data_IF_819593753196
#
_entry.id   IF_819593753196
#
_cell.length_a   1.000
_cell.length_b   1.000
_cell.length_c   1.000
_cell.angle_alpha   90.00
_cell.angle_beta   90.00
_cell.angle_gamma   90.00
#
_symmetry.space_group_name_H-M   'P 1'
#
loop_
_entity.id
_entity.type
_entity.pdbx_description
1 polymer ?
#
# COMPACT_ATOMS: atom_id res chain seq x y z
N UNK A 1 -14.64 28.72 26.43
CA UNK A 1 -14.54 27.09 26.25
C UNK A 1 -14.94 26.87 24.67
N UNK A 2 -15.14 27.42 23.70
CA UNK A 2 -15.46 27.11 22.17
C UNK A 2 -13.80 26.33 21.85
N UNK A 3 -12.78 27.10 22.43
CA UNK A 3 -11.33 26.80 22.01
C UNK A 3 -11.06 25.74 22.51
N UNK A 4 -11.22 25.35 23.51
CA UNK A 4 -10.89 23.55 24.31
C UNK A 4 -11.81 22.88 23.77
N UNK A 5 -12.67 23.20 22.67
CA UNK A 5 -13.46 21.68 22.10
C UNK A 5 -12.76 21.43 20.81
N UNK A 6 -12.62 22.74 19.95
CA UNK A 6 -11.60 22.81 18.56
C UNK A 6 -10.27 21.75 18.83
N UNK A 7 -9.87 22.09 19.95
CA UNK A 7 -8.12 20.88 20.27
C UNK A 7 -8.57 19.57 20.85
N UNK A 8 -9.79 19.34 20.96
CA UNK A 8 -10.09 18.10 21.18
C UNK A 8 -10.47 17.09 19.54
N UNK A 9 -11.25 18.33 18.65
CA UNK A 9 -11.53 17.87 17.82
C UNK A 9 -10.33 17.90 16.38
N UNK A 10 -8.76 17.99 17.40
CA UNK A 10 -7.41 18.46 16.15
C UNK A 10 -7.78 17.06 15.24
N UNK A 11 -6.87 16.87 14.19
CA UNK A 11 -6.49 15.92 13.18
C UNK A 11 -7.10 14.78 13.27
N UNK A 12 -7.30 14.33 15.00
CA UNK A 12 -7.62 12.84 14.96
C UNK A 12 -8.45 11.97 13.65
N UNK A 13 -9.47 12.78 13.16
CA UNK A 13 -10.97 11.94 12.09
C UNK A 13 -9.69 12.23 11.25
N UNK A 14 -8.97 12.89 10.67
CA UNK A 14 -8.67 13.05 9.56
C UNK A 14 -7.29 11.78 9.48
N UNK A 15 -6.41 11.59 10.45
CA UNK A 15 -5.65 10.89 10.64
C UNK A 15 -6.37 9.63 10.75
N UNK A 16 -7.04 9.16 11.27
CA UNK A 16 -7.50 8.06 11.47
C UNK A 16 -8.35 7.25 9.97
N UNK A 17 -8.91 8.39 9.35
CA UNK A 17 -9.40 8.34 8.01
C UNK A 17 -8.16 8.13 6.81
N UNK A 18 -7.04 8.60 6.76
CA UNK A 18 -5.97 8.46 6.31
C UNK A 18 -5.16 7.22 6.66
N UNK A 19 -5.54 6.64 7.98
CA UNK A 19 -5.18 5.07 8.37
C UNK A 19 -5.80 4.23 8.17
N UNK A 20 -7.74 4.12 8.10
CA UNK A 20 -8.05 3.15 7.43
C UNK A 20 -7.87 2.70 5.56
N UNK A 21 -7.75 4.16 4.84
CA UNK A 21 -7.46 3.76 3.80
C UNK A 21 -6.04 3.37 3.34
N UNK A 22 -4.84 4.10 4.37
CA UNK A 22 -3.68 2.85 4.16
C UNK A 22 -3.79 1.80 4.45
N UNK A 23 -4.60 1.27 5.31
CA UNK A 23 -4.75 -0.25 5.77
C UNK A 23 -5.32 -1.33 4.83
N UNK A 24 -6.60 -0.19 3.84
CA UNK A 24 -7.31 -0.74 2.78
C UNK A 24 -6.46 -1.57 1.52
N UNK A 25 -5.65 -0.02 0.98
CA UNK A 25 -4.53 0.21 -0.23
C UNK A 25 -3.97 -1.48 0.39
N UNK A 26 -3.57 -1.54 1.32
CA UNK A 26 -2.12 -2.25 2.11
C UNK A 26 -3.00 -3.94 1.49
N UNK A 27 -4.55 -3.91 2.08
CA UNK A 27 -4.90 -5.08 2.09
C UNK A 27 -4.99 -5.49 0.41
N UNK A 28 -5.34 -4.59 -0.89
CA UNK A 28 -5.34 -4.54 -2.21
C UNK A 28 -4.26 -5.25 -2.47
N UNK A 29 -3.43 -4.32 -2.14
CA UNK A 29 -1.44 -4.97 -2.32
C UNK A 29 -1.11 -6.20 -2.32
N UNK A 30 -1.73 -6.30 -1.03
CA UNK A 30 -1.53 -8.51 -0.52
C UNK A 30 -2.09 -9.01 -1.32
N UNK A 31 -3.67 -8.99 -1.87
CA UNK A 31 -4.41 -9.70 -2.03
C UNK A 31 -4.24 -10.09 -4.09
N UNK A 32 -3.63 -8.76 -4.91
CA UNK A 32 -2.62 -8.82 -5.91
C UNK A 32 -1.45 -9.41 -5.83
N UNK A 33 -0.91 -10.04 -4.87
CA UNK A 33 0.57 -10.82 -4.57
C UNK A 33 1.85 -9.96 -3.92
N UNK A 34 1.60 -8.19 -3.60
CA UNK A 34 2.65 -7.71 -3.20
C UNK A 34 2.45 -8.18 -1.49
N UNK A 35 4.33 -8.89 -1.02
CA UNK A 35 4.34 -9.08 -0.13
C UNK A 35 5.72 -8.28 0.82
N UNK A 36 5.88 -8.61 2.00
CA UNK A 36 6.90 -7.92 3.04
C UNK A 36 8.31 -8.23 1.94
N UNK A 37 7.99 -9.60 1.44
CA UNK A 37 9.76 -9.89 1.00
C UNK A 37 9.52 -9.56 -0.88
N UNK A 38 8.49 -9.08 -1.54
CA UNK A 38 8.61 -8.78 -2.74
C UNK A 38 6.85 -9.21 -3.20
N UNK A 39 7.47 -9.77 -4.55
CA UNK A 39 6.11 -10.59 -5.24
C UNK A 39 5.93 -12.00 -4.85
N UNK A 40 4.95 -12.57 -4.19
CA UNK A 40 4.65 -13.36 -3.65
C UNK A 40 4.19 -14.78 -5.14
N UNK A 41 5.32 -15.57 -4.87
CA UNK A 41 5.27 -17.00 -5.91
C UNK A 41 3.72 -17.26 -5.59
N UNK A 42 3.33 -17.62 -7.35
CA UNK A 42 2.22 -17.75 -7.61
C UNK A 42 0.71 -17.10 -7.35
N UNK A 43 1.22 -15.76 -7.51
CA UNK A 43 0.35 -14.44 -7.45
C UNK A 43 -0.36 -14.04 -8.82
N UNK A 44 -1.32 -13.05 -9.00
CA UNK A 44 -1.75 -12.19 -9.70
C UNK A 44 -0.45 -10.99 -10.36
N UNK A 45 0.27 -10.87 -9.10
CA UNK A 45 1.58 -10.03 -9.38
C UNK A 45 2.82 -10.81 -10.09
N UNK A 46 3.04 -11.63 -9.66
CA UNK A 46 3.88 -12.70 -10.20
C UNK A 46 3.59 -13.38 -11.49
N UNK A 47 2.23 -13.38 -11.64
CA UNK A 47 1.69 -13.62 -13.29
C UNK A 47 2.60 -12.51 -13.69
N UNK A 48 1.38 -11.37 -13.80
CA UNK A 48 2.17 -10.33 -14.86
C UNK A 48 3.42 -9.66 -14.77
N UNK A 49 4.04 -10.05 -13.53
CA UNK A 49 5.81 -9.68 -13.56
C UNK A 49 6.26 -11.17 -14.78
N UNK A 50 5.65 -11.67 -14.84
CA UNK A 50 6.50 -13.54 -15.74
C UNK A 50 5.90 -13.13 -17.03
N UNK A 51 4.42 -12.48 -17.37
CA UNK A 51 3.81 -12.06 -18.39
C UNK A 51 4.23 -10.94 -19.39
N UNK A 52 4.22 -10.13 -18.87
CA UNK A 52 4.53 -8.74 -19.07
C UNK A 52 6.24 -7.96 -18.95
N UNK A 53 6.60 -7.83 -17.75
CA UNK A 53 7.51 -7.85 -17.54
C UNK A 53 9.31 -8.64 -18.21
N UNK A 54 8.69 -9.56 -18.43
CA UNK A 54 9.64 -10.65 -18.74
C UNK A 54 11.03 -10.50 -17.24
N UNK A 55 10.18 -10.59 -16.28
CA UNK A 55 10.90 -10.39 -15.23
C UNK A 55 11.62 -9.39 -14.69
N UNK A 56 12.26 -8.16 -15.81
CA UNK A 56 12.68 -6.74 -15.47
C UNK A 56 11.02 -5.97 -14.48
N UNK A 57 11.70 -5.52 -13.48
CA UNK A 57 10.68 -4.70 -12.84
C UNK A 57 11.95 -3.19 -13.47
N UNK A 58 10.64 -2.21 -14.03
CA UNK A 58 11.63 -0.65 -14.33
C UNK A 58 10.93 0.03 -13.50
N UNK A 59 12.33 0.70 -12.58
CA UNK A 59 12.56 2.06 -11.59
C UNK A 59 11.40 2.89 -11.94
N UNK A 60 10.65 3.19 -10.92
CA UNK A 60 9.65 4.46 -11.52
C UNK A 60 8.60 3.54 -11.80
N UNK A 61 8.44 2.52 -11.82
CA UNK A 61 6.87 1.96 -12.98
C UNK A 61 5.86 1.43 -11.53
N UNK A 62 4.35 1.48 -11.98
CA UNK A 62 3.21 1.73 -11.48
C UNK A 62 3.81 0.48 -10.51
N UNK A 63 4.27 -0.78 -11.03
CA UNK A 63 4.59 -2.21 -10.31
C UNK A 63 5.82 -2.00 -9.07
N UNK A 64 6.80 -1.54 -9.14
CA UNK A 64 7.58 -0.77 -8.41
C UNK A 64 7.57 -0.40 -6.96
N UNK A 65 6.28 0.72 -7.38
CA UNK A 65 5.40 1.48 -6.50
C UNK A 65 5.14 0.52 -5.46
N UNK A 66 4.00 -0.31 -6.53
CA UNK A 66 2.66 -1.16 -5.71
C UNK A 66 3.69 -2.34 -4.78
N UNK A 67 5.21 -2.64 -5.03
CA UNK A 67 5.79 -3.68 -4.71
C UNK A 67 6.60 -2.99 -3.40
N UNK A 68 6.72 -1.82 -3.18
CA UNK A 68 7.71 -0.75 -2.40
C UNK A 68 6.39 -0.85 -1.47
N UNK A 69 4.92 -0.57 -1.58
CA UNK A 69 4.19 0.02 -0.77
C UNK A 69 3.69 -1.48 -0.14
N UNK A 70 3.65 -2.54 -0.53
CA UNK A 70 3.68 -4.16 0.19
C UNK A 70 4.74 -4.34 1.15
N UNK A 71 6.13 -3.64 0.19
CA UNK A 71 7.02 -3.98 1.34
C UNK A 71 7.13 -3.30 2.78
N UNK A 72 6.45 -1.86 2.98
CA UNK A 72 6.72 -0.97 3.61
C UNK A 72 5.82 -0.98 5.01
N UNK A 73 5.45 -2.35 5.38
CA UNK A 73 4.24 -2.54 6.45
C UNK A 73 5.35 -3.27 7.81
N UNK A 74 6.25 -2.45 8.25
CA UNK A 74 6.69 -2.85 9.70
C UNK A 74 7.49 -1.16 10.04
#
# INVERSE_FOLDING_TARGET
MLVLLSIWFGPAPLLSLLSLLRWLAQRIVRCLGFGIKGVIKGSWAAFYQSTRLAGHIPVGSVFAWLQSFGASTF
#
